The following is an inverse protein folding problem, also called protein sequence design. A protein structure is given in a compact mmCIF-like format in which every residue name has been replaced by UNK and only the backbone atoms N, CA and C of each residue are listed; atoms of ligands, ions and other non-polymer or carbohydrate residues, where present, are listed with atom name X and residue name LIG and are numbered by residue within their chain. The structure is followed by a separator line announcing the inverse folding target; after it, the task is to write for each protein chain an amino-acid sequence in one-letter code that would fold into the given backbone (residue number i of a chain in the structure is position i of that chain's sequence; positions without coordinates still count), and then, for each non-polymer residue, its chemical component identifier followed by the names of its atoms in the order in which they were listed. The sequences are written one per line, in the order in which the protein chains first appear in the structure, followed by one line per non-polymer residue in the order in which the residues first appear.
data_IF_258454525087
#
_entry.id   IF_258454525087
#
_cell.length_a   1.000
_cell.length_b   1.000
_cell.length_c   1.000
_cell.angle_alpha   90.00
_cell.angle_beta   90.00
_cell.angle_gamma   90.00
#
_symmetry.space_group_name_H-M   'P 1'
#
loop_
_entity.id
_entity.type
_entity.pdbx_description
1 polymer ?
#
# COMPACT_ATOMS: atom_id res chain seq x y z
N UNK A 1 37.34 23.74 29.96
CA UNK A 1 36.33 22.91 30.41
C UNK A 1 35.42 23.72 30.27
N UNK A 2 34.61 23.26 28.95
CA UNK A 2 33.45 24.11 28.75
C UNK A 2 32.43 24.44 29.70
N UNK A 3 31.93 25.41 30.27
CA UNK A 3 31.18 25.38 31.54
C UNK A 3 29.26 24.48 31.05
N UNK A 4 29.44 23.25 30.92
CA UNK A 4 28.29 22.44 30.18
C UNK A 4 26.58 23.00 30.81
N UNK A 5 26.91 23.59 32.29
CA UNK A 5 25.90 23.97 33.25
C UNK A 5 24.88 25.10 32.64
N UNK A 6 25.47 26.30 32.46
CA UNK A 6 24.62 27.48 31.33
C UNK A 6 24.45 27.08 29.96
N UNK A 7 25.23 26.37 29.29
CA UNK A 7 24.49 25.76 27.90
C UNK A 7 23.34 25.22 27.53
N UNK A 8 23.47 24.01 28.69
CA UNK A 8 22.59 23.20 28.66
C UNK A 8 20.75 23.67 29.06
N UNK A 9 21.44 24.87 30.56
CA UNK A 9 19.66 25.54 30.20
C UNK A 9 19.76 26.61 29.74
N UNK A 10 19.78 27.07 28.53
CA UNK A 10 19.47 27.61 27.30
C UNK A 10 18.97 27.30 26.24
N UNK A 11 19.50 25.56 26.05
CA UNK A 11 19.41 24.64 24.97
C UNK A 11 17.59 23.97 25.89
N UNK A 12 17.14 23.68 26.71
CA UNK A 12 16.52 23.36 26.95
C UNK A 12 14.93 24.05 27.42
N UNK A 13 15.64 25.86 27.62
CA UNK A 13 14.60 26.71 27.35
C UNK A 13 14.46 27.18 25.86
N UNK A 14 15.08 26.77 24.94
CA UNK A 14 14.95 26.99 23.47
C UNK A 14 14.09 25.55 23.20
N UNK A 15 14.00 24.64 23.72
CA UNK A 15 13.73 23.30 23.61
C UNK A 15 12.42 23.45 23.93
N UNK A 16 12.05 23.83 25.08
CA UNK A 16 10.61 23.99 25.72
C UNK A 16 9.81 25.01 24.82
N UNK A 17 10.52 26.24 24.54
CA UNK A 17 9.28 27.12 24.14
C UNK A 17 9.11 26.97 22.94
N UNK A 18 10.10 26.13 21.85
CA UNK A 18 9.98 25.96 20.23
C UNK A 18 9.65 24.31 19.96
N UNK A 19 9.52 23.36 21.11
CA UNK A 19 9.63 22.10 20.71
C UNK A 19 8.45 21.63 20.62
N UNK A 20 7.43 22.20 21.31
CA UNK A 20 5.83 21.70 21.55
C UNK A 20 5.39 21.31 20.36
N UNK A 21 5.68 22.42 18.81
CA UNK A 21 4.85 21.77 17.40
C UNK A 21 5.34 21.00 16.82
N UNK A 22 6.60 20.87 16.67
CA UNK A 22 7.73 19.85 16.07
C UNK A 22 7.70 18.49 16.62
N UNK A 23 7.56 17.85 18.36
CA UNK A 23 6.94 16.93 18.58
C UNK A 23 5.86 16.22 17.96
N UNK A 24 4.72 17.24 18.18
CA UNK A 24 3.46 16.75 18.12
C UNK A 24 3.42 16.14 16.25
N UNK A 25 3.69 16.38 15.55
CA UNK A 25 4.05 16.15 14.18
C UNK A 25 4.89 15.12 14.26
N UNK A 26 6.06 14.77 14.53
CA UNK A 26 6.78 13.71 14.49
C UNK A 26 6.63 12.22 15.41
N UNK A 27 5.65 12.94 16.43
CA UNK A 27 4.55 11.83 16.88
C UNK A 27 3.46 11.00 16.01
N UNK A 28 2.89 12.12 15.85
CA UNK A 28 1.80 11.87 14.81
C UNK A 28 2.16 10.97 13.29
N UNK A 29 3.42 11.58 12.90
CA UNK A 29 3.54 10.77 11.93
C UNK A 29 4.46 9.11 11.96
N UNK A 30 5.32 9.18 13.23
CA UNK A 30 5.33 7.89 13.75
C UNK A 30 4.27 6.78 14.21
N UNK A 31 3.42 7.61 15.21
CA UNK A 31 2.19 6.64 15.33
C UNK A 31 1.11 5.66 13.90
N UNK A 32 1.54 7.10 13.39
CA UNK A 32 0.78 6.56 12.05
C UNK A 32 1.74 5.62 11.03
N UNK A 33 3.21 5.60 11.24
CA UNK A 33 4.09 5.31 10.65
C UNK A 33 4.17 3.34 10.99
N UNK A 34 3.52 3.37 12.45
CA UNK A 34 4.12 2.13 13.11
C UNK A 34 2.45 1.51 13.13
N UNK A 35 1.86 2.40 12.42
CA UNK A 35 -0.02 1.89 12.38
C UNK A 35 -0.30 1.46 11.33
N UNK A 36 0.40 2.16 10.38
CA UNK A 36 0.68 2.08 8.79
C UNK A 36 2.11 1.08 8.32
N UNK A 37 2.65 0.63 9.01
CA UNK A 37 3.56 -0.36 8.70
C UNK A 37 2.81 -1.45 7.39
N UNK A 38 1.25 -1.34 7.12
CA UNK A 38 1.27 -2.48 6.62
C UNK A 38 -0.10 -1.09 5.16
N UNK A 39 0.64 -0.09 5.21
CA UNK A 39 -0.22 1.04 4.11
C UNK A 39 0.63 2.53 4.20
N UNK A 40 2.03 2.69 4.40
CA UNK A 40 3.02 3.35 3.21
C UNK A 40 2.61 2.56 1.75
N UNK A 41 1.88 3.28 0.92
CA UNK A 41 1.24 3.38 -0.11
C UNK A 41 -0.13 3.64 -0.74
N UNK A 42 -1.10 4.30 0.66
CA UNK A 42 -2.28 4.89 0.03
C UNK A 42 -2.90 6.45 0.45
N UNK A 43 -1.44 6.96 -0.12
CA UNK A 43 -2.05 8.70 -0.11
C UNK A 43 -1.83 9.31 -1.52
N UNK A 44 -1.84 8.15 -2.62
CA UNK A 44 -2.28 9.12 -3.76
C UNK A 44 -3.91 8.38 -4.03
N UNK A 45 -4.83 9.23 -4.12
CA UNK A 45 -6.29 9.14 -4.42
C UNK A 45 -5.98 7.26 -5.33
N UNK A 46 -6.89 6.26 -4.13
CA UNK A 46 -7.20 4.85 -4.43
C UNK A 46 -7.78 5.44 -5.60
N UNK A 47 -6.51 4.97 -6.56
CA UNK A 47 -7.56 4.56 -8.17
C UNK A 47 -8.38 3.10 -8.31
N UNK A 48 -9.55 3.38 -7.55
CA UNK A 48 -10.41 2.03 -7.11
C UNK A 48 -10.59 1.90 -9.12
N UNK A 49 -10.12 0.47 -9.09
CA UNK A 49 -10.15 -0.21 -10.78
C UNK A 49 -11.49 -0.58 -10.45
N UNK A 50 -11.83 -0.38 -11.48
CA UNK A 50 -13.53 -0.73 -11.92
C UNK A 50 -13.58 -2.20 -12.20
N UNK A 51 -14.53 -2.62 -11.98
CA UNK A 51 -14.71 -4.19 -12.50
C UNK A 51 -14.55 -4.72 -13.86
N UNK A 52 -14.88 -3.50 -14.84
CA UNK A 52 -14.53 -3.79 -16.26
C UNK A 52 -12.86 -3.43 -16.82
N UNK A 53 -12.37 -2.89 -15.86
CA UNK A 53 -10.88 -2.77 -15.94
C UNK A 53 -10.18 -3.91 -15.35
N UNK A 54 -11.11 -4.39 -14.31
CA UNK A 54 -10.20 -6.20 -13.67
C UNK A 54 -11.12 -7.02 -14.61
N UNK A 55 -11.55 -7.22 -15.26
CA UNK A 55 -11.85 -8.21 -16.14
C UNK A 55 -10.95 -7.88 -17.61
N UNK A 56 -10.50 -6.89 -17.99
CA UNK A 56 -9.19 -6.56 -18.86
C UNK A 56 -8.33 -6.51 -18.53
N UNK A 57 -7.86 -6.87 -17.04
CA UNK A 57 -6.39 -6.93 -16.63
C UNK A 57 -6.29 -8.54 -16.83
N UNK A 58 -7.34 -9.41 -16.29
CA UNK A 58 -7.20 -10.10 -16.36
C UNK A 58 -7.44 -11.28 -17.60
N UNK A 59 -8.04 -10.52 -18.51
CA UNK A 59 -8.31 -11.40 -20.10
C UNK A 59 -9.40 -11.57 -19.87
N UNK A 60 -10.46 -11.14 -18.92
CA UNK A 60 -12.12 -12.37 -19.37
C UNK A 60 -12.68 -11.82 -20.29
N UNK A 61 -13.37 -12.22 -20.39
CA UNK A 61 -14.69 -11.61 -21.80
C UNK A 61 -16.00 -10.73 -20.79
N UNK A 62 -16.23 -10.79 -19.92
CA UNK A 62 -17.05 -10.00 -19.34
C UNK A 62 -17.29 -9.91 -17.87
N UNK A 63 -18.41 -8.87 -17.04
CA UNK A 63 -18.07 -9.02 -15.77
C UNK A 63 -19.14 -9.80 -15.34
N UNK A 64 -19.76 -10.33 -16.13
CA UNK A 64 -21.41 -10.75 -16.20
C UNK A 64 -21.36 -12.47 -16.43
N UNK A 65 -21.27 -13.22 -15.44
CA UNK A 65 -21.36 -14.72 -15.58
C UNK A 65 -20.27 -15.83 -15.25
N UNK A 66 -19.16 -14.82 -14.58
CA UNK A 66 -17.96 -15.33 -14.61
C UNK A 66 -17.82 -16.18 -13.38
N UNK A 67 -17.26 -17.78 -13.32
CA UNK A 67 -17.16 -18.25 -12.74
C UNK A 67 -15.67 -17.84 -11.69
N UNK A 68 -15.93 -17.69 -10.24
CA UNK A 68 -14.80 -17.85 -9.42
C UNK A 68 -13.37 -18.16 -9.81
N UNK A 69 -13.39 -19.55 -10.20
CA UNK A 69 -12.67 -20.61 -10.25
C UNK A 69 -12.18 -20.14 -12.04
N UNK A 70 -12.19 -19.63 -12.33
CA UNK A 70 -11.75 -18.33 -13.47
C UNK A 70 -11.04 -17.70 -13.73
N UNK A 71 -11.58 -16.57 -12.29
CA UNK A 71 -11.01 -15.51 -11.74
C UNK A 71 -9.35 -16.05 -11.38
N UNK A 72 -9.69 -17.15 -10.68
CA UNK A 72 -8.32 -17.68 -9.89
C UNK A 72 -7.32 -18.48 -10.43
N UNK A 73 -8.02 -18.79 -11.98
CA UNK A 73 -6.85 -19.77 -12.83
C UNK A 73 -6.46 -18.15 -13.63
N UNK A 74 -6.84 -17.26 -14.36
CA UNK A 74 -6.85 -16.43 -14.69
C UNK A 74 -5.53 -15.53 -14.25
N UNK A 75 -5.55 -15.28 -12.67
CA UNK A 75 -4.57 -14.48 -11.60
C UNK A 75 -3.22 -15.32 -11.43
N UNK A 76 -3.57 -16.89 -11.34
CA UNK A 76 -2.51 -17.36 -10.83
C UNK A 76 -1.65 -17.87 -11.88
N UNK A 77 -2.01 -17.74 -13.66
CA UNK A 77 -1.34 -17.87 -14.68
C UNK A 77 -0.54 -16.74 -15.30
N UNK A 78 -1.44 -15.18 -14.60
CA UNK A 78 -1.05 -13.68 -15.09
C UNK A 78 0.07 -13.73 -14.09
N UNK A 79 0.15 -13.70 -12.53
CA UNK A 79 0.95 -13.51 -11.62
C UNK A 79 1.88 -14.71 -11.82
N UNK A 80 1.83 -15.91 -12.20
CA UNK A 80 3.35 -16.81 -11.96
C UNK A 80 3.86 -15.95 -13.68
N UNK A 81 3.65 -15.30 -14.60
CA UNK A 81 4.32 -14.91 -15.86
C UNK A 81 4.79 -13.57 -15.11
N UNK A 82 4.30 -12.91 -14.54
CA UNK A 82 4.87 -11.86 -14.06
C UNK A 82 5.49 -11.23 -13.27
N UNK A 83 5.89 -12.41 -12.21
CA UNK A 83 6.67 -12.33 -11.27
C UNK A 83 7.79 -12.62 -10.96
N UNK A 84 8.97 -12.04 -10.49
CA UNK A 84 10.49 -12.52 -10.87
C UNK A 84 10.70 -13.75 -10.90
N UNK A 85 11.47 -14.20 -11.67
CA UNK A 85 12.21 -15.72 -12.01
C UNK A 85 13.65 -15.40 -12.34
N UNK A 86 13.78 -16.23 -12.42
CA UNK A 86 15.85 -16.70 -12.33
C UNK A 86 16.44 -15.67 -13.93
N UNK A 87 14.91 -15.72 -14.79
CA UNK A 87 15.37 -15.40 -15.94
C UNK A 87 14.86 -13.69 -16.55
N UNK A 88 14.24 -13.53 -15.69
CA UNK A 88 13.13 -12.33 -15.82
C UNK A 88 12.83 -11.23 -14.30
N UNK A 89 13.07 -10.07 -14.26
CA UNK A 89 13.29 -9.43 -13.38
C UNK A 89 11.62 -9.35 -12.63
N UNK A 90 10.70 -9.36 -13.07
CA UNK A 90 9.26 -9.39 -13.09
C UNK A 90 9.13 -8.05 -13.19
N UNK A 91 7.33 -8.01 -12.93
CA UNK A 91 7.39 -6.08 -12.72
C UNK A 91 6.46 -6.09 -11.77
N UNK A 92 6.72 -5.51 -10.34
CA UNK A 92 5.83 -5.36 -8.98
C UNK A 92 4.77 -4.70 -9.52
N UNK A 93 4.67 -3.57 -10.40
CA UNK A 93 3.34 -2.79 -10.74
C UNK A 93 2.58 -3.64 -11.58
N UNK A 94 2.92 -4.52 -12.35
CA UNK A 94 2.15 -5.41 -12.90
C UNK A 94 1.74 -6.66 -12.24
N UNK A 95 2.37 -7.04 -11.12
CA UNK A 95 1.89 -8.39 -10.19
C UNK A 95 0.67 -7.27 -9.10
N UNK A 96 0.92 -6.50 -8.67
CA UNK A 96 -0.03 -5.93 -7.81
C UNK A 96 -0.92 -5.16 -8.77
N UNK A 97 -1.47 -4.50 -9.69
CA UNK A 97 -2.00 -4.19 -10.74
C UNK A 97 -3.03 -5.90 -10.78
N UNK A 98 -2.77 -7.17 -11.34
CA UNK A 98 -3.18 -8.28 -11.85
C UNK A 98 -4.01 -8.57 -9.84
N UNK A 99 -3.11 -8.81 -8.50
CA UNK A 99 -3.93 -8.83 -7.33
C UNK A 99 -5.13 -8.08 -7.17
N UNK A 100 -4.94 -6.61 -7.12
CA UNK A 100 -5.99 -5.74 -7.24
C UNK A 100 -7.20 -5.94 -8.15
N UNK A 101 -7.25 -6.89 -9.67
CA UNK A 101 -8.29 -6.79 -10.19
C UNK A 101 -8.71 -8.18 -9.91
N UNK A 102 -8.30 -8.95 -9.07
CA UNK A 102 -8.69 -10.86 -8.67
C UNK A 102 -9.19 -9.83 -7.52
N UNK A 103 -9.17 -8.80 -6.45
CA UNK A 103 -9.64 -8.43 -5.50
C UNK A 103 -11.13 -7.96 -5.64
N UNK A 104 -11.41 -7.20 -6.72
CA UNK A 104 -12.49 -6.44 -6.99
C UNK A 104 -13.32 -7.44 -7.93
N UNK A 105 -12.65 -8.08 -8.64
CA UNK A 105 -13.84 -9.12 -9.17
C UNK A 105 -14.50 -10.01 -8.07
N UNK A 106 -13.53 -10.08 -7.01
CA UNK A 106 -14.47 -11.45 -5.95
C UNK A 106 -14.81 -10.35 -5.07
N UNK A 107 -14.80 -9.04 -4.91
CA UNK A 107 -15.45 -8.18 -4.14
C UNK A 107 -16.92 -7.84 -4.92
N UNK A 108 -16.81 -8.03 -6.44
CA UNK A 108 -18.12 -7.55 -7.43
C UNK A 108 -18.90 -8.74 -7.12
N UNK A 109 -18.40 -10.10 -7.32
CA UNK A 109 -19.17 -11.40 -7.23
C UNK A 109 -20.02 -11.79 -5.94
N UNK A 110 -19.48 -11.02 -5.27
CA UNK A 110 -20.39 -10.56 -3.82
C UNK A 110 -19.67 -11.54 -2.66
N UNK A 111 -18.21 -12.29 -3.21
CA UNK A 111 -17.67 -13.31 -2.61
C UNK A 111 -15.84 -12.27 -1.74
N UNK A 112 -16.84 -11.25 -0.40
CA UNK A 112 -15.55 -11.06 0.73
C UNK A 112 -14.21 -11.91 0.50
N UNK A 113 -13.63 -12.01 0.90
CA UNK A 113 -12.08 -12.63 1.09
C UNK A 113 -13.05 -12.76 3.06
N UNK A 114 -12.37 -14.17 3.37
CA UNK A 114 -12.30 -14.25 4.94
C UNK A 114 -11.21 -13.63 5.19
#
# INVERSE_FOLDING_TARGET
MIPLRPLARVVTQVLWIAGGSIVKATLNAYRESVAHNNAIGSSVIRRHMSPEEAVKILGLPSTKGIALEEVERAHQRLRSINMASNTFQGSPYLVERIDAAQTILKQHLGKSLP
#
